data_IF_961136114252
#
_entry.id   IF_961136114252
#
_cell.length_a   1.000
_cell.length_b   1.000
_cell.length_c   1.000
_cell.angle_alpha   90.00
_cell.angle_beta   90.00
_cell.angle_gamma   90.00
#
_symmetry.space_group_name_H-M   'P 1'
#
loop_
_entity.id
_entity.type
_entity.pdbx_description
1 polymer ?
#
# COMPACT_ATOMS: atom_id res chain seq x y z
N UNK A 1 -0.38 16.96 0.81
CA UNK A 1 -0.85 15.72 0.87
C UNK A 1 -1.51 14.80 0.18
N UNK A 2 -1.65 13.69 0.47
CA UNK A 2 -1.80 12.71 -0.98
C UNK A 2 -3.58 13.00 -1.23
N UNK A 3 -4.50 14.15 -0.57
CA UNK A 3 -5.87 14.02 -1.00
C UNK A 3 -6.18 15.28 -1.37
N UNK A 4 -5.37 16.50 -1.64
CA UNK A 4 -5.61 18.03 -1.92
C UNK A 4 -6.38 18.01 -2.88
N UNK A 5 -7.24 18.95 -2.66
CA UNK A 5 -8.24 19.32 -3.86
C UNK A 5 -9.24 17.50 -3.89
N UNK A 6 -9.45 17.07 -2.97
CA UNK A 6 -9.85 15.50 -3.79
C UNK A 6 -11.38 15.56 -2.29
N UNK A 7 -12.80 15.87 -2.97
CA UNK A 7 -13.84 15.78 -2.21
C UNK A 7 -14.05 14.32 -2.03
N UNK A 8 -14.27 14.17 -0.60
CA UNK A 8 -14.62 12.19 -0.39
C UNK A 8 -16.18 12.69 0.12
N UNK A 9 -17.14 12.00 0.14
CA UNK A 9 -18.05 11.89 0.51
C UNK A 9 -18.80 10.23 1.13
N UNK A 10 -18.62 10.57 2.61
CA UNK A 10 -18.19 9.63 3.83
C UNK A 10 -19.92 9.18 4.20
N UNK A 11 -20.67 8.17 3.70
CA UNK A 11 -21.57 7.42 3.90
C UNK A 11 -21.71 6.70 5.24
N UNK A 12 -22.33 7.10 6.16
CA UNK A 12 -22.75 6.30 7.71
C UNK A 12 -24.02 5.91 7.59
N UNK A 13 -24.33 4.64 7.96
CA UNK A 13 -25.18 3.74 8.27
C UNK A 13 -25.20 3.40 9.63
N UNK A 14 -27.10 2.91 10.12
CA UNK A 14 -27.29 2.62 11.39
C UNK A 14 -26.70 1.00 11.71
N UNK A 15 -25.16 1.44 12.52
CA UNK A 15 -24.83 -0.04 12.88
C UNK A 15 -23.67 0.72 14.20
N UNK A 16 -23.68 -0.20 15.10
CA UNK A 16 -22.59 0.00 16.47
C UNK A 16 -21.48 0.92 15.76
N UNK A 17 -21.05 0.05 14.88
CA UNK A 17 -19.47 0.06 13.99
C UNK A 17 -19.76 1.91 13.57
N UNK A 18 -20.48 2.41 13.68
CA UNK A 18 -20.45 3.77 13.31
C UNK A 18 -20.19 4.40 14.15
N UNK A 19 -19.08 4.50 15.40
CA UNK A 19 -18.50 5.04 16.65
C UNK A 19 -17.21 5.10 16.30
N UNK A 20 -16.65 4.48 15.40
CA UNK A 20 -15.31 3.88 14.58
C UNK A 20 -14.77 5.53 13.17
N UNK A 21 -16.02 5.74 12.84
CA UNK A 21 -15.85 6.22 11.47
C UNK A 21 -15.56 7.89 11.60
N UNK A 22 -15.38 8.26 13.04
CA UNK A 22 -15.13 10.12 13.84
C UNK A 22 -13.24 9.93 13.20
N UNK A 23 -12.46 8.65 13.37
CA UNK A 23 -11.55 8.45 13.02
C UNK A 23 -10.53 8.61 11.50
N UNK A 24 -11.92 7.80 11.07
CA UNK A 24 -11.69 7.87 9.90
C UNK A 24 -11.84 9.22 9.01
N UNK A 25 -12.70 10.06 9.16
CA UNK A 25 -13.33 11.54 9.01
C UNK A 25 -11.95 12.14 9.38
N UNK A 26 -11.15 11.73 10.50
CA UNK A 26 -10.26 12.62 11.16
C UNK A 26 -9.28 12.73 10.48
N UNK A 27 -8.74 10.81 10.08
CA UNK A 27 -7.51 10.92 9.18
C UNK A 27 -7.94 11.49 7.35
N UNK A 28 -9.19 11.41 7.28
CA UNK A 28 -8.61 11.65 5.19
C UNK A 28 -8.84 13.30 5.62
N UNK A 29 -9.66 14.22 6.23
CA UNK A 29 -9.03 15.70 6.67
C UNK A 29 -7.90 15.49 6.74
N UNK A 30 -6.93 15.05 7.65
CA UNK A 30 -5.57 15.14 8.39
C UNK A 30 -4.39 15.07 6.35
N UNK A 31 -5.59 13.82 5.50
CA UNK A 31 -4.52 13.79 4.11
C UNK A 31 -4.91 14.87 3.43
N UNK A 32 -5.80 16.02 3.70
CA UNK A 32 -5.82 17.03 3.02
C UNK A 32 -7.09 17.02 2.09
N UNK A 33 -8.27 15.83 2.25
CA UNK A 33 -9.28 15.56 1.33
C UNK A 33 -10.60 16.64 2.09
N UNK A 34 -11.36 17.16 1.31
CA UNK A 34 -12.87 17.82 1.42
C UNK A 34 -13.49 16.60 2.12
N UNK A 35 -13.94 16.88 2.91
CA UNK A 35 -14.87 15.72 3.72
C UNK A 35 -16.27 15.84 4.18
N UNK A 36 -17.25 15.20 3.48
CA UNK A 36 -18.73 15.61 3.29
C UNK A 36 -19.11 13.91 4.04
N UNK A 37 -20.02 14.29 4.99
CA UNK A 37 -20.83 13.42 5.60
C UNK A 37 -22.47 13.30 6.01
N UNK A 38 -22.79 11.83 5.09
CA UNK A 38 -24.29 11.77 5.02
C UNK A 38 -24.24 10.68 6.36
N UNK A 39 -25.17 10.85 7.08
CA UNK A 39 -25.44 9.69 7.95
C UNK A 39 -27.51 9.50 7.55
N UNK A 40 -27.51 8.00 7.51
CA UNK A 40 -28.83 7.87 7.65
C UNK A 40 -29.74 8.05 9.19
N UNK A 41 -30.80 8.19 9.18
CA UNK A 41 -31.30 8.77 10.23
C UNK A 41 -31.25 8.03 11.21
N UNK A 42 -31.06 6.61 11.14
CA UNK A 42 -30.95 5.19 12.28
C UNK A 42 -28.98 5.16 12.43
N UNK A 43 -28.50 6.00 11.42
CA UNK A 43 -27.03 6.06 12.58
C UNK A 43 -27.05 7.25 13.11
N UNK A 44 -28.13 8.52 13.38
CA UNK A 44 -27.88 9.22 14.52
C UNK A 44 -27.87 8.81 15.75
N UNK A 45 -29.20 7.46 16.03
CA UNK A 45 -28.73 7.20 16.91
C UNK A 45 -27.69 5.93 17.74
N UNK A 46 -26.55 5.99 17.17
CA UNK A 46 -25.53 5.72 17.81
C UNK A 46 -24.60 6.61 17.62
N UNK A 47 -24.55 7.58 16.74
CA UNK A 47 -23.40 8.84 16.79
C UNK A 47 -23.79 10.11 16.63
N UNK A 48 -23.53 11.01 17.13
CA UNK A 48 -24.34 12.64 16.91
C UNK A 48 -23.64 13.04 16.04
N UNK A 49 -24.42 13.94 14.86
CA UNK A 49 -23.77 14.29 13.48
C UNK A 49 -22.71 15.84 14.16
N UNK A 50 -22.99 16.08 14.96
CA UNK A 50 -22.19 16.96 15.39
C UNK A 50 -20.42 17.02 15.75
N UNK A 51 -20.34 15.75 15.78
CA UNK A 51 -19.12 14.88 15.70
C UNK A 51 -18.22 14.94 14.58
N UNK A 52 -18.66 14.57 13.31
CA UNK A 52 -18.84 14.83 12.20
C UNK A 52 -18.12 16.53 11.90
N UNK A 53 -19.30 17.38 12.11
CA UNK A 53 -19.22 18.47 11.52
C UNK A 53 -17.89 19.30 12.32
N UNK A 54 -17.71 19.00 13.65
CA UNK A 54 -16.60 19.84 14.20
C UNK A 54 -15.28 19.02 13.43
N UNK A 55 -15.17 17.99 13.30
CA UNK A 55 -13.76 17.31 12.69
C UNK A 55 -13.61 17.43 10.90
N UNK A 56 -14.70 18.11 10.56
CA UNK A 56 -15.07 18.01 8.95
C UNK A 56 -15.02 19.81 8.28
N UNK A 57 -15.55 20.27 9.65
CA UNK A 57 -15.85 21.65 9.19
C UNK A 57 -16.86 21.99 8.17
N UNK A 58 -17.71 20.91 7.66
CA UNK A 58 -19.08 21.12 7.03
C UNK A 58 -20.23 20.09 7.71
N UNK A 59 -21.42 20.62 7.42
CA UNK A 59 -22.30 19.96 7.97
C UNK A 59 -22.69 18.59 7.31
N UNK A 60 -23.00 17.62 8.78
CA UNK A 60 -23.03 16.75 8.31
C UNK A 60 -24.45 16.48 8.32
N UNK A 61 -25.03 15.63 6.79
CA UNK A 61 -26.32 16.24 6.21
C UNK A 61 -27.27 14.60 6.79
N UNK A 62 -28.54 14.82 7.03
CA UNK A 62 -29.05 13.86 7.37
C UNK A 62 -30.39 13.65 6.75
N UNK A 63 -30.67 14.76 6.49
CA UNK A 63 -32.61 15.09 5.92
C UNK A 63 -32.39 15.39 4.46
N UNK A 64 -32.94 14.85 3.50
CA UNK A 64 -33.10 15.33 2.36
C UNK A 64 -33.74 16.62 2.26
N UNK A 65 -34.86 17.03 3.19
CA UNK A 65 -35.63 18.13 3.03
C UNK A 65 -35.27 18.98 3.80
N UNK A 66 -33.89 19.41 4.55
CA UNK A 66 -33.96 20.00 5.10
C UNK A 66 -34.15 21.65 4.53
N UNK A 67 -35.30 21.88 5.59
CA UNK A 67 -35.15 23.82 4.46
C UNK A 67 -34.09 24.81 4.97
N UNK A 68 -32.55 24.50 5.77
CA UNK A 68 -32.01 25.53 5.98
C UNK A 68 -30.70 25.31 4.71
N UNK A 69 -31.41 24.67 3.50
CA UNK A 69 -30.17 25.16 2.23
C UNK A 69 -30.50 26.06 1.53
N UNK A 70 -29.52 26.42 0.99
CA UNK A 70 -29.21 27.20 -0.18
C UNK A 70 -29.45 26.54 -1.36
N UNK A 71 -30.28 27.66 -2.55
CA UNK A 71 -30.99 27.10 -3.23
C UNK A 71 -30.49 26.40 -3.97
N UNK A 72 -29.54 25.43 -4.25
CA UNK A 72 -28.94 24.49 -4.94
C UNK A 72 -29.50 22.93 -4.56
N UNK A 73 -29.55 22.26 -5.68
CA UNK A 73 -30.21 21.03 -4.99
C UNK A 73 -29.05 20.06 -4.75
N UNK A 74 -28.77 20.51 -3.44
CA UNK A 74 -27.93 19.50 -2.37
C UNK A 74 -27.44 18.15 -2.95
N UNK A 75 -28.19 17.23 -2.97
CA UNK A 75 -28.09 15.97 -2.97
C UNK A 75 -27.15 15.61 -4.68
N UNK A 76 -27.30 16.76 -5.82
CA UNK A 76 -27.08 16.42 -7.23
C UNK A 76 -25.76 17.18 -7.29
N UNK A 77 -25.91 18.49 -6.30
CA UNK A 77 -24.14 19.36 -6.15
C UNK A 77 -22.96 18.16 -5.21
N UNK A 78 -23.78 17.75 -4.61
CA UNK A 78 -22.67 16.71 -3.92
C UNK A 78 -22.40 15.80 -4.94
N UNK A 79 -23.30 14.91 -5.25
CA UNK A 79 -22.74 14.05 -6.58
C UNK A 79 -22.19 14.75 -7.66
N UNK A 80 -22.04 15.38 -7.74
CA UNK A 80 -21.39 15.91 -8.81
C UNK A 80 -19.67 16.23 -8.20
N UNK A 81 -19.60 17.15 -6.92
CA UNK A 81 -18.40 17.03 -6.58
C UNK A 81 -17.70 15.98 -6.39
N UNK A 82 -18.33 15.06 -5.93
CA UNK A 82 -17.64 13.42 -5.04
C UNK A 82 -16.45 13.11 -5.98
N UNK A 83 -15.34 13.22 -5.56
CA UNK A 83 -14.17 12.07 -6.41
C UNK A 83 -14.46 10.80 -5.61
N UNK A 84 -14.75 10.47 -4.27
CA UNK A 84 -14.84 9.17 -4.23
C UNK A 84 -16.13 9.00 -3.09
N UNK A 85 -16.65 8.22 -3.21
CA UNK A 85 -18.12 7.34 -2.11
C UNK A 85 -17.43 6.62 -1.46
N UNK A 86 -17.33 6.39 -0.06
CA UNK A 86 -17.26 5.74 0.94
C UNK A 86 -18.42 5.75 1.77
N UNK A 87 -18.98 4.41 1.83
CA UNK A 87 -20.30 3.75 3.08
C UNK A 87 -19.79 2.87 3.99
N UNK A 88 -19.64 3.52 5.28
CA UNK A 88 -18.89 2.65 5.99
C UNK A 88 -19.36 3.77 7.29
N UNK A 89 -19.97 2.35 8.66
CA UNK A 89 -20.26 1.18 8.08
C UNK A 89 -21.66 1.03 7.36
N UNK A 90 -21.48 -0.13 6.14
CA UNK A 90 -22.26 -0.31 5.59
C UNK A 90 -23.43 -1.74 6.06
N UNK A 91 -24.76 -1.45 6.61
CA UNK A 91 -25.54 -2.54 7.10
C UNK A 91 -26.66 -3.29 5.65
N UNK A 92 -26.92 -4.55 6.13
CA UNK A 92 -27.86 -4.99 5.06
C UNK A 92 -28.79 -4.27 4.79
N UNK A 93 -29.44 -3.52 5.24
CA UNK A 93 -30.49 -2.32 4.96
C UNK A 93 -30.15 -1.54 3.91
N UNK A 94 -28.93 -0.81 3.99
CA UNK A 94 -28.18 -0.08 3.08
C UNK A 94 -27.97 -0.63 1.82
N UNK A 95 -26.82 -1.72 1.72
CA UNK A 95 -27.20 -2.86 0.46
C UNK A 95 -27.75 -2.73 -0.16
N UNK A 96 -28.89 -3.54 0.60
CA UNK A 96 -29.97 -3.85 -0.48
C UNK A 96 -30.68 -2.93 -0.93
N UNK A 97 -30.91 -1.52 -0.64
CA UNK A 97 -31.38 -0.37 -0.79
C UNK A 97 -30.69 -0.09 -2.24
N UNK A 98 -29.04 0.10 -1.77
CA UNK A 98 -28.69 0.60 -2.98
C UNK A 98 -28.50 -0.71 -4.19
N UNK A 99 -28.36 -2.26 -4.15
CA UNK A 99 -28.55 -2.99 -4.90
C UNK A 99 -29.57 -3.03 -5.88
N UNK A 100 -31.06 -2.49 -5.18
CA UNK A 100 -32.21 -2.29 -6.29
C UNK A 100 -32.35 -0.72 -6.49
N UNK A 101 -31.51 0.01 -6.18
CA UNK A 101 -31.58 1.39 -6.78
C UNK A 101 -32.79 2.43 -5.82
N UNK A 102 -32.86 1.88 -4.67
CA UNK A 102 -33.96 2.53 -3.72
C UNK A 102 -33.15 4.10 -3.56
N UNK A 103 -33.94 5.09 -3.30
CA UNK A 103 -33.27 6.73 -3.38
C UNK A 103 -34.54 6.98 -2.21
N UNK A 104 -34.47 6.72 -0.85
CA UNK A 104 -35.40 6.80 -0.25
C UNK A 104 -34.82 8.04 1.12
N UNK A 105 -33.81 8.03 0.76
CA UNK A 105 -32.58 8.97 2.06
C UNK A 105 -32.08 9.66 1.28
N UNK A 106 -30.81 10.90 2.08
CA UNK A 106 -30.17 11.96 1.50
C UNK A 106 -28.73 10.94 0.66
N UNK A 107 -28.17 9.74 1.55
CA UNK A 107 -27.16 8.86 1.55
C UNK A 107 -27.48 8.07 0.14
N UNK A 108 -28.77 7.39 -0.20
CA UNK A 108 -28.92 6.68 -1.06
C UNK A 108 -29.32 7.47 -2.20
N UNK A 109 -29.89 8.38 -2.03
CA UNK A 109 -30.15 9.56 -3.24
C UNK A 109 -28.57 10.00 -3.87
N UNK A 110 -27.84 10.38 -3.33
CA UNK A 110 -26.56 10.65 -3.67
C UNK A 110 -25.77 9.75 -4.09
N UNK A 111 -25.70 8.57 -3.67
CA UNK A 111 -25.02 7.55 -4.21
C UNK A 111 -25.60 7.19 -5.75
N UNK A 112 -26.74 7.43 -5.38
CA UNK A 112 -27.57 6.89 -7.18
C UNK A 112 -27.23 7.94 -8.24
N UNK A 113 -27.03 8.90 -7.46
CA UNK A 113 -26.74 10.33 -8.57
C UNK A 113 -25.07 10.13 -8.92
N UNK A 114 -24.04 9.87 -7.85
CA UNK A 114 -23.03 9.87 -8.00
C UNK A 114 -22.37 8.97 -8.93
N UNK A 115 -21.56 9.27 -10.13
CA UNK A 115 -20.66 8.65 -11.14
C UNK A 115 -19.08 8.13 -10.87
N UNK A 116 -18.61 9.16 -9.78
CA UNK A 116 -17.31 8.70 -8.51
C UNK A 116 -17.24 7.22 -8.30
N UNK A 117 -15.86 6.58 -8.29
CA UNK A 117 -15.88 5.37 -7.56
C UNK A 117 -16.60 5.90 -5.97
N UNK A 118 -17.44 4.21 -5.57
CA UNK A 118 -17.69 3.74 -4.66
C UNK A 118 -17.51 3.03 -3.85
N UNK A 119 -17.04 2.69 -2.78
CA UNK A 119 -16.48 1.95 -1.99
C UNK A 119 -17.37 1.47 -0.97
N UNK A 120 -17.72 0.18 -0.31
CA UNK A 120 -18.97 -0.16 1.09
C UNK A 120 -18.03 -1.05 1.63
N UNK A 121 -18.18 -0.55 2.80
CA UNK A 121 -17.66 -1.82 4.06
C UNK A 121 -18.48 -2.41 4.76
N UNK A 122 -19.07 -3.73 4.36
CA UNK A 122 -20.03 -4.26 5.22
C UNK A 122 -20.06 -4.72 6.32
N UNK A 123 -20.70 -4.30 7.65
CA UNK A 123 -20.92 -4.17 9.07
C UNK A 123 -21.83 -4.68 9.63
N UNK A 124 -22.16 -5.91 9.95
CA UNK A 124 -22.99 -6.71 10.69
C UNK A 124 -23.25 -8.11 11.44
N UNK A 125 -23.55 -8.91 11.74
CA UNK A 125 -23.91 -9.67 12.78
C UNK A 125 -23.53 -11.08 11.33
N UNK A 126 -22.61 -12.21 11.82
CA UNK A 126 -22.01 -13.26 10.85
C UNK A 126 -23.33 -13.97 9.77
N UNK A 127 -24.29 -14.00 10.24
CA UNK A 127 -25.70 -14.87 9.84
C UNK A 127 -26.30 -13.78 8.75
N UNK A 128 -26.03 -12.57 9.42
CA UNK A 128 -26.82 -11.34 8.62
C UNK A 128 -25.44 -11.49 7.13
N UNK A 129 -24.73 -11.30 7.32
CA UNK A 129 -23.72 -11.38 6.43
C UNK A 129 -23.49 -12.26 5.30
N UNK A 130 -23.55 -13.44 6.14
CA UNK A 130 -23.28 -14.75 4.72
C UNK A 130 -25.05 -15.54 4.62
N UNK A 131 -26.07 -14.42 4.57
CA UNK A 131 -27.02 -14.87 4.57
C UNK A 131 -27.04 -14.66 3.04
N UNK A 132 -27.35 -15.31 2.31
CA UNK A 132 -27.18 -15.66 0.89
C UNK A 132 -28.14 -14.07 -0.01
N UNK A 133 -29.32 -13.80 0.64
CA UNK A 133 -29.90 -12.36 0.01
C UNK A 133 -28.91 -11.36 0.14
N UNK A 134 -27.83 -11.03 1.18
CA UNK A 134 -26.95 -9.97 1.47
C UNK A 134 -25.26 -10.47 0.39
N UNK A 135 -25.52 -11.92 0.31
CA UNK A 135 -24.27 -12.40 -0.68
C UNK A 135 -24.77 -11.38 -1.87
N UNK A 136 -26.02 -11.83 -2.46
CA UNK A 136 -26.42 -11.42 -3.61
C UNK A 136 -26.57 -9.92 -4.27
N UNK A 137 -26.95 -9.34 -2.82
CA UNK A 137 -27.13 -8.01 -3.24
C UNK A 137 -25.47 -7.18 -2.89
N UNK A 138 -24.11 -7.60 -2.43
CA UNK A 138 -23.16 -7.22 -2.82
C UNK A 138 -22.45 -8.17 -4.02
N UNK A 139 -22.87 -8.88 -4.35
CA UNK A 139 -22.81 -9.36 -5.81
C UNK A 139 -23.41 -8.05 -6.84
N UNK A 140 -24.80 -8.13 -6.59
CA UNK A 140 -24.99 -6.88 -7.55
C UNK A 140 -24.84 -5.67 -7.34
N UNK A 141 -23.99 -4.95 -6.40
CA UNK A 141 -22.99 -3.91 -6.20
C UNK A 141 -22.02 -4.18 -7.09
N UNK A 142 -21.12 -4.92 -6.94
CA UNK A 142 -20.14 -5.13 -7.60
C UNK A 142 -20.01 -5.27 -8.88
N UNK A 143 -21.20 -5.99 -9.57
CA UNK A 143 -21.63 -5.74 -10.70
C UNK A 143 -22.12 -3.92 -11.83
N UNK A 144 -22.46 -3.45 -10.64
CA UNK A 144 -22.73 -2.13 -10.52
C UNK A 144 -21.17 -1.21 -10.59
N UNK A 145 -20.05 -1.65 -10.03
CA UNK A 145 -19.06 -0.79 -10.14
C UNK A 145 -18.71 -0.64 -8.60
N UNK A 146 -19.42 -1.00 -7.90
CA UNK A 146 -18.62 -0.86 -6.13
C UNK A 146 -17.50 -1.69 -6.39
N UNK A 147 -16.57 -1.25 -4.86
CA UNK A 147 -15.56 -1.78 -4.60
C UNK A 147 -16.62 -2.11 -3.33
N UNK A 148 -16.51 -3.41 -2.98
CA UNK A 148 -16.81 -4.57 -1.28
C UNK A 148 -15.24 -4.33 -0.80
N UNK A 149 -15.26 -3.73 0.42
CA UNK A 149 -14.09 -3.85 0.81
C UNK A 149 -14.24 -5.34 2.17
N UNK A 150 -13.72 -6.23 2.16
CA UNK A 150 -13.90 -7.08 2.92
C UNK A 150 -14.37 -6.72 4.51
N UNK A 151 -15.23 -7.44 5.03
CA UNK A 151 -15.37 -7.68 6.39
C UNK A 151 -14.55 -8.52 7.04
N UNK A 152 -13.72 -7.55 8.19
CA UNK A 152 -13.09 -8.19 9.31
C UNK A 152 -13.36 -9.50 10.04
N UNK A 153 -12.49 -10.26 10.67
CA UNK A 153 -12.92 -11.27 11.49
C UNK A 153 -12.31 -10.58 12.57
N UNK A 154 -13.68 -11.82 14.04
CA UNK A 154 -13.26 -11.66 14.90
C UNK A 154 -14.46 -11.72 15.96
N UNK A 155 -14.21 -11.00 16.90
CA UNK A 155 -15.77 -10.68 18.56
C UNK A 155 -16.53 -9.60 18.04
N UNK A 156 -17.73 -10.07 17.64
CA UNK A 156 -18.55 -8.96 17.19
C UNK A 156 -19.07 -8.31 18.53
N UNK A 157 -19.85 -7.56 18.57
CA UNK A 157 -20.72 -6.73 19.64
C UNK A 157 -21.31 -7.76 20.13
N UNK A 158 -22.41 -8.67 19.11
CA UNK A 158 -23.42 -9.89 19.78
C UNK A 158 -22.22 -10.61 20.92
N UNK A 159 -21.34 -10.61 20.68
CA UNK A 159 -20.34 -11.85 21.18
C UNK A 159 -20.13 -12.94 20.39
N UNK A 160 -20.52 -13.58 19.37
CA UNK A 160 -19.96 -14.18 18.24
C UNK A 160 -18.99 -13.57 17.76
N UNK A 161 -18.08 -14.89 17.56
CA UNK A 161 -16.87 -14.69 16.67
C UNK A 161 -17.29 -15.28 15.11
N UNK A 162 -16.83 -14.66 14.68
CA UNK A 162 -16.75 -14.58 13.26
C UNK A 162 -16.55 -13.33 12.07
N UNK A 163 -16.99 -13.42 10.66
CA UNK A 163 -16.88 -12.57 9.64
C UNK A 163 -18.17 -11.94 10.28
N UNK A 164 -18.00 -10.14 9.59
CA UNK A 164 -18.68 -9.00 9.55
C UNK A 164 -18.65 -7.92 10.55
N UNK A 165 -17.42 -8.17 11.16
CA UNK A 165 -16.63 -6.51 11.63
C UNK A 165 -16.33 -5.83 10.78
N UNK A 166 -16.61 -4.38 10.61
CA UNK A 166 -15.94 -3.49 9.88
C UNK A 166 -14.68 -3.08 10.22
N UNK A 167 -13.63 -3.39 8.95
CA UNK A 167 -12.89 -3.13 8.66
C UNK A 167 -11.67 -2.48 9.62
N UNK A 168 -10.68 -2.78 10.34
CA UNK A 168 -9.77 -1.10 11.11
C UNK A 168 -9.85 -0.39 9.84
N UNK A 169 -9.83 1.00 10.60
CA UNK A 169 -10.01 2.26 10.14
C UNK A 169 -8.98 2.89 9.25
N UNK A 170 -7.57 2.24 9.51
CA UNK A 170 -6.34 2.03 8.59
C UNK A 170 -6.75 1.87 7.15
N UNK A 171 -7.17 0.41 7.29
CA UNK A 171 -7.61 -0.44 5.35
C UNK A 171 -8.70 0.35 4.90
N UNK A 172 -9.96 1.04 5.82
CA UNK A 172 -10.51 2.02 5.48
C UNK A 172 -9.80 3.23 4.23
N UNK A 173 -9.23 3.69 5.09
CA UNK A 173 -8.40 4.71 4.15
C UNK A 173 -7.42 4.29 3.84
N UNK A 174 -6.73 3.67 3.08
CA UNK A 174 -5.93 2.70 2.22
C UNK A 174 -6.44 2.23 1.16
N UNK A 175 -8.02 2.21 1.31
CA UNK A 175 -8.98 1.56 0.14
C UNK A 175 -8.62 3.49 -0.79
N UNK A 176 -9.56 4.20 0.01
CA UNK A 176 -9.52 5.37 -0.57
C UNK A 176 -8.08 5.92 -1.07
N UNK A 177 -7.04 6.01 -0.55
CA UNK A 177 -5.77 6.33 -1.36
C UNK A 177 -5.46 5.28 -2.11
N UNK A 178 -5.84 4.11 -2.11
CA UNK A 178 -5.50 3.13 -3.83
C UNK A 178 -6.80 3.78 -4.63
N UNK A 179 -7.29 4.42 -4.26
CA UNK A 179 -8.43 4.94 -5.29
C UNK A 179 -7.94 6.30 -5.89
N UNK A 180 -7.79 6.97 -5.04
CA UNK A 180 -7.68 8.47 -4.73
C UNK A 180 -6.01 9.47 -5.07
N UNK A 181 -5.24 8.76 -4.44
CA UNK A 181 -3.87 9.11 -4.42
C UNK A 181 -3.20 9.85 -5.28
N UNK A 182 -3.14 8.88 -6.35
CA UNK A 182 -2.20 9.18 -7.69
C UNK A 182 -3.27 9.05 -9.10
N UNK A 183 -2.70 9.59 -10.00
CA UNK A 183 -2.90 8.73 -11.47
C UNK A 183 -2.60 7.30 -11.53
N UNK A 184 -3.53 6.82 -11.94
CA UNK A 184 -3.28 5.11 -11.95
C UNK A 184 -2.74 4.27 -13.14
N UNK A 185 -1.11 5.37 -13.76
CA UNK A 185 -0.53 5.09 -15.06
C UNK A 185 0.30 4.03 -14.95
N UNK A 186 0.12 3.16 -14.20
CA UNK A 186 0.87 1.87 -13.56
C UNK A 186 -0.19 1.10 -13.98
N UNK A 187 -1.62 1.32 -14.16
CA UNK A 187 -2.31 0.37 -14.38
C UNK A 187 -2.27 -0.63 -15.25
N UNK A 188 -2.72 -2.06 -14.52
CA UNK A 188 -1.90 -3.15 -15.87
C UNK A 188 -0.84 -3.61 -16.21
N UNK A 189 0.19 -2.81 -15.23
CA UNK A 189 1.97 -3.47 -14.80
C UNK A 189 2.27 -4.33 -13.76
N UNK A 190 2.87 -5.13 -14.09
CA UNK A 190 3.50 -6.14 -12.70
C UNK A 190 4.87 -5.56 -12.54
N UNK A 191 4.76 -5.36 -11.40
CA UNK A 191 6.21 -4.86 -10.51
C UNK A 191 6.47 -5.85 -9.48
N UNK A 192 7.70 -6.24 -9.63
CA UNK A 192 8.36 -7.01 -8.57
C UNK A 192 9.38 -5.93 -7.63
N UNK A 193 9.36 -5.96 -6.61
CA UNK A 193 10.28 -4.77 -5.41
C UNK A 193 10.89 -6.27 -4.69
N UNK A 194 12.11 -5.92 -4.23
CA UNK A 194 12.68 -6.93 -3.27
C UNK A 194 13.15 -6.03 -2.19
N UNK A 195 12.86 -6.59 -1.04
CA UNK A 195 13.10 -5.06 0.18
C UNK A 195 13.88 -6.29 1.42
N UNK A 196 14.25 -5.10 2.21
CA UNK A 196 15.72 -5.87 3.71
C UNK A 196 16.76 -6.49 3.02
N UNK A 197 17.14 -7.02 3.89
CA UNK A 197 18.50 -7.46 3.69
C UNK A 197 18.86 -9.09 4.00
N UNK A 198 19.28 -9.45 3.09
CA UNK A 198 19.75 -11.41 3.37
C UNK A 198 20.40 -11.95 4.79
N UNK A 199 19.88 -12.75 5.29
CA UNK A 199 20.43 -13.46 6.45
C UNK A 199 20.93 -14.76 6.47
N UNK A 200 22.61 -14.62 6.11
CA UNK A 200 23.27 -15.91 5.71
C UNK A 200 23.66 -16.86 7.06
N UNK A 201 22.92 -17.71 7.43
CA UNK A 201 22.99 -18.45 8.52
C UNK A 201 24.21 -19.16 8.39
N UNK A 202 24.94 -19.25 9.79
CA UNK A 202 26.31 -19.51 10.53
C UNK A 202 26.11 -20.83 10.93
N UNK A 203 24.53 -21.06 12.15
CA UNK A 203 24.31 -22.04 13.11
C UNK A 203 22.84 -21.37 12.91
N UNK A 204 21.67 -22.69 13.69
CA UNK A 204 20.68 -22.31 13.83
C UNK A 204 20.19 -21.15 14.95
N UNK A 205 20.84 -20.00 15.48
CA UNK A 205 21.34 -18.95 16.13
C UNK A 205 21.34 -18.14 15.72
N UNK A 206 22.64 -17.82 15.23
CA UNK A 206 23.33 -16.60 14.21
C UNK A 206 22.94 -16.57 13.00
N UNK A 207 23.81 -15.53 12.00
CA UNK A 207 23.75 -15.44 10.60
C UNK A 207 24.09 -14.25 10.77
N UNK A 208 24.92 -13.80 9.48
CA UNK A 208 25.54 -12.74 8.78
C UNK A 208 24.68 -11.73 8.27
N UNK A 209 24.28 -10.84 8.03
CA UNK A 209 23.55 -9.50 7.37
C UNK A 209 23.91 -8.44 7.18
N UNK A 210 23.16 -7.19 6.55
CA UNK A 210 24.02 -6.25 6.55
C UNK A 210 22.65 -5.02 6.89
N UNK A 211 22.55 -3.79 7.44
CA UNK A 211 22.26 -2.84 8.10
C UNK A 211 20.78 -2.66 7.50
N UNK A 212 20.50 -3.18 6.13
CA UNK A 212 19.23 -2.77 5.40
C UNK A 212 17.65 -3.26 6.39
N UNK A 213 16.92 -1.91 6.79
CA UNK A 213 15.62 -2.38 7.00
C UNK A 213 14.80 -2.38 6.08
N UNK A 214 14.69 -2.55 5.39
CA UNK A 214 13.74 -2.56 4.03
C UNK A 214 12.87 -1.40 3.42
N UNK A 215 12.94 -0.13 4.44
CA UNK A 215 11.65 0.87 4.22
C UNK A 215 11.99 0.95 3.15
N UNK A 216 13.47 1.66 2.09
CA UNK A 216 13.69 1.69 0.48
C UNK A 216 12.36 0.72 0.33
N UNK A 217 12.38 -0.11 -0.24
CA UNK A 217 11.70 -1.21 -0.87
C UNK A 217 9.91 -1.44 -0.89
N UNK A 218 10.03 -1.03 0.28
CA UNK A 218 8.22 -1.04 0.99
C UNK A 218 7.70 0.29 0.27
N UNK A 219 8.46 1.45 0.44
CA UNK A 219 8.15 2.67 -0.04
C UNK A 219 7.95 2.44 -1.61
N UNK A 220 8.94 1.87 -2.55
CA UNK A 220 8.63 1.64 -3.90
C UNK A 220 7.52 0.31 -4.46
N UNK A 221 7.41 -0.33 -3.35
CA UNK A 221 6.03 -1.00 -3.51
C UNK A 221 5.03 -0.22 -3.39
N UNK A 222 4.60 0.64 -2.34
CA UNK A 222 3.42 1.58 -1.84
C UNK A 222 3.48 2.54 -2.97
N UNK A 223 4.63 2.97 -3.24
CA UNK A 223 4.65 3.96 -4.44
C UNK A 223 3.49 3.47 -6.15
N UNK A 224 3.90 2.56 -6.22
CA UNK A 224 3.29 1.48 -7.77
C UNK A 224 2.41 0.85 -7.19
N UNK A 225 1.88 0.43 -6.06
CA UNK A 225 0.65 0.13 -5.47
C UNK A 225 -0.69 1.33 -5.62
N UNK A 226 -0.03 2.89 -5.12
CA UNK A 226 -0.96 3.51 -5.20
C UNK A 226 -1.16 4.17 -6.45
N UNK A 227 -0.33 4.15 -7.94
CA UNK A 227 -0.58 4.17 -8.93
C UNK A 227 -1.17 3.22 -9.87
N UNK A 228 -1.74 2.03 -9.03
CA UNK A 228 -2.22 1.20 -10.01
C UNK A 228 -1.77 0.13 -10.58
N UNK A 229 -0.42 -0.23 -9.62
CA UNK A 229 0.73 -1.65 -10.35
C UNK A 229 -0.10 -2.77 -9.59
N UNK A 230 -0.08 -3.71 -10.54
CA UNK A 230 0.29 -5.05 -9.76
C UNK A 230 1.21 -5.49 -8.79
N UNK A 231 1.66 -5.35 -7.51
CA UNK A 231 2.93 -5.40 -7.03
C UNK A 231 3.15 -6.84 -6.08
N UNK A 232 4.09 -7.09 -6.25
CA UNK A 232 4.83 -8.50 -5.67
C UNK A 232 5.89 -7.71 -4.64
N UNK A 233 5.76 -8.07 -3.72
CA UNK A 233 7.26 -7.49 -2.78
C UNK A 233 7.54 -8.67 -2.40
N UNK A 234 8.87 -8.77 -2.48
CA UNK A 234 9.91 -9.87 -2.23
C UNK A 234 10.58 -9.12 -1.00
N UNK A 235 10.15 -9.54 0.57
CA UNK A 235 10.35 -9.45 1.74
C UNK A 235 11.30 -10.00 2.57
N UNK A 236 12.56 -9.22 2.85
CA UNK A 236 13.10 -10.09 4.25
C UNK A 236 12.15 -10.49 5.10
N UNK A 237 12.53 -11.90 5.68
CA UNK A 237 11.61 -12.27 6.94
C UNK A 237 12.25 -11.58 8.30
N UNK A 238 13.39 -10.74 8.43
CA UNK A 238 14.16 -10.12 8.71
C UNK A 238 13.70 -8.59 9.04
N UNK A 239 12.66 -8.40 7.70
CA UNK A 239 12.01 -6.89 8.25
C UNK A 239 10.70 -7.17 9.01
N UNK A 240 10.70 -5.72 10.14
CA UNK A 240 9.66 -6.01 11.23
C UNK A 240 8.37 -4.72 10.47
N UNK A 241 8.75 -4.18 9.42
CA UNK A 241 7.34 -3.50 8.71
C UNK A 241 5.65 -4.05 8.34
N UNK A 242 4.99 -2.80 8.90
CA UNK A 242 3.85 -3.60 8.65
C UNK A 242 3.55 -3.90 7.17
N UNK A 243 2.62 -4.94 6.91
CA UNK A 243 3.23 -5.61 5.61
C UNK A 243 1.82 -3.80 4.67
N UNK A 244 2.82 -3.50 3.23
CA UNK A 244 2.03 -3.17 2.55
C UNK A 244 0.65 -3.65 2.44
N UNK A 245 -0.22 -2.60 1.91
CA UNK A 245 -1.87 -3.34 1.44
C UNK A 245 -2.06 -3.29 -0.14
N UNK A 246 -2.64 -4.36 -0.46
CA UNK A 246 -3.03 -4.70 -1.57
C UNK A 246 -1.56 -5.40 -2.36
N UNK A 247 -0.73 -5.43 -1.76
CA UNK A 247 0.98 -6.14 -2.72
C UNK A 247 0.64 -7.52 -2.48
N UNK A 248 1.01 -8.30 -2.88
CA UNK A 248 1.22 -9.24 -2.44
C UNK A 248 2.52 -9.71 -2.19
N UNK A 249 3.04 -10.23 -0.95
CA UNK A 249 4.69 -10.49 -0.21
C UNK A 249 4.94 -11.99 -0.43
N UNK A 250 5.48 -12.10 -0.65
CA UNK A 250 6.54 -13.57 -0.62
C UNK A 250 7.85 -13.56 -0.01
N UNK A 251 8.14 -13.84 1.06
CA UNK A 251 9.42 -14.16 1.71
C UNK A 251 10.08 -14.29 1.32
N UNK A 252 11.56 -14.20 1.82
CA UNK A 252 13.03 -14.71 1.16
C UNK A 252 13.60 -14.59 3.04
N UNK A 253 14.28 -15.45 3.09
CA UNK A 253 15.42 -15.29 4.02
C UNK A 253 16.86 -14.84 4.02
N UNK A 254 17.62 -16.13 3.44
CA UNK A 254 18.62 -15.89 2.23
C UNK A 254 19.06 -15.19 0.82
N UNK A 255 20.29 -15.07 0.17
CA UNK A 255 20.43 -14.43 -1.10
C UNK A 255 19.84 -15.85 -1.79
N UNK A 256 20.08 -16.90 -1.79
CA UNK A 256 19.64 -17.80 -2.80
C UNK A 256 18.14 -18.16 -2.58
N UNK A 257 17.27 -18.37 -1.41
CA UNK A 257 15.88 -17.69 -1.46
C UNK A 257 15.68 -17.03 -2.15
N UNK A 258 16.07 -15.68 -2.24
CA UNK A 258 15.66 -14.21 -3.46
C UNK A 258 16.03 -14.56 -4.41
N UNK A 259 17.25 -15.14 -5.03
CA UNK A 259 16.91 -15.47 -5.90
C UNK A 259 15.89 -16.36 -7.27
N UNK A 260 15.65 -17.70 -6.44
CA UNK A 260 14.75 -18.39 -6.46
C UNK A 260 13.64 -17.34 -6.69
N UNK A 261 12.85 -16.65 -5.81
CA UNK A 261 11.81 -15.32 -5.17
C UNK A 261 11.97 -14.49 -6.88
N UNK A 262 13.19 -13.71 -7.40
CA UNK A 262 13.14 -13.19 -8.53
C UNK A 262 13.18 -14.27 -9.62
N UNK A 263 13.60 -15.10 -9.78
CA UNK A 263 13.47 -16.23 -10.92
C UNK A 263 11.46 -16.55 -11.13
N UNK A 264 11.48 -16.78 -10.52
CA UNK A 264 9.73 -17.32 -10.26
C UNK A 264 8.95 -15.82 -10.50
N UNK A 265 8.82 -14.76 -10.04
CA UNK A 265 8.34 -13.53 -9.90
C UNK A 265 8.58 -12.42 -11.21
N UNK A 266 9.78 -12.53 -11.61
CA UNK A 266 10.54 -11.30 -12.28
C UNK A 266 10.41 -11.55 -13.79
N UNK A 267 10.57 -12.39 -14.33
CA UNK A 267 10.67 -13.02 -15.74
C UNK A 267 9.36 -12.56 -16.88
N UNK A 268 8.11 -12.72 -16.11
CA UNK A 268 7.20 -12.35 -16.18
C UNK A 268 6.28 -10.89 -15.99
N UNK A 269 6.93 -10.17 -15.64
CA UNK A 269 7.43 -8.78 -14.93
C UNK A 269 7.57 -7.67 -15.70
N UNK A 270 6.72 -6.53 -15.49
CA UNK A 270 7.18 -5.46 -16.85
C UNK A 270 7.96 -4.21 -16.07
N UNK A 271 8.51 -4.31 -14.68
CA UNK A 271 9.27 -3.89 -13.78
C UNK A 271 10.29 -4.67 -12.60
N UNK A 272 11.24 -5.03 -12.04
CA UNK A 272 11.86 -5.46 -11.38
C UNK A 272 12.79 -4.20 -10.51
N UNK A 273 12.72 -3.97 -9.20
CA UNK A 273 13.45 -2.88 -8.58
C UNK A 273 14.29 -4.09 -7.15
N UNK A 274 15.39 -3.82 -7.33
CA UNK A 274 16.42 -4.96 -6.46
C UNK A 274 16.56 -3.35 -5.45
N UNK A 275 15.70 -3.67 -4.41
CA UNK A 275 16.26 -2.63 -3.12
C UNK A 275 16.71 -3.60 -1.99
N UNK A 276 16.51 -4.24 -1.79
CA UNK A 276 17.43 -5.72 -1.23
C UNK A 276 18.62 -5.48 -0.86
N UNK A 277 19.13 -5.74 0.47
CA UNK A 277 20.62 -5.52 0.53
C UNK A 277 21.14 -7.15 0.65
N UNK A 278 21.37 -7.59 -0.57
CA UNK A 278 22.02 -9.28 -0.80
C UNK A 278 23.32 -9.29 -0.05
N UNK A 279 23.87 -9.82 0.43
CA UNK A 279 25.04 -10.61 0.95
C UNK A 279 26.19 -11.17 -0.09
N UNK A 280 26.88 -10.13 -0.63
CA UNK A 280 27.97 -10.55 -1.50
C UNK A 280 28.77 -12.39 -1.03
N UNK A 281 28.48 -12.73 -0.07
CA UNK A 281 29.20 -14.16 1.00
C UNK A 281 28.39 -14.54 2.26
N UNK A 282 28.56 -15.83 1.87
CA UNK A 282 28.01 -16.36 2.80
C UNK A 282 28.66 -17.74 3.69
N UNK A 283 28.35 -18.25 4.92
CA UNK A 283 29.25 -19.24 5.36
C UNK A 283 29.14 -20.14 4.75
N UNK A 284 30.38 -21.07 4.05
CA UNK A 284 30.96 -21.67 3.19
C UNK A 284 29.78 -23.24 4.00
N UNK A 285 30.27 -23.33 5.44
CA UNK A 285 29.43 -24.47 5.85
C UNK A 285 28.41 -23.91 7.06
N UNK A 286 26.93 -24.45 7.06
CA UNK A 286 26.23 -24.38 8.38
C UNK A 286 26.53 -25.43 9.40
N UNK A 287 27.12 -24.68 10.58
CA UNK A 287 26.89 -25.78 11.74
C UNK A 287 25.24 -26.14 12.15
N UNK A 288 24.81 -27.41 11.87
CA UNK A 288 23.99 -28.10 12.50
C UNK A 288 23.70 -27.66 14.11
N UNK A 289 24.74 -27.60 14.66
CA UNK A 289 24.33 -26.95 16.29
C UNK A 289 24.52 -25.38 16.48
N UNK A 290 23.84 -24.80 17.44
CA UNK A 290 24.98 -23.52 18.17
C UNK A 290 26.41 -23.97 18.22
N UNK A 291 27.26 -23.38 17.25
CA UNK A 291 29.08 -23.35 17.66
C UNK A 291 28.98 -22.44 19.10
N UNK A 292 29.66 -23.58 20.08
CA UNK A 292 30.24 -23.06 21.16
C UNK A 292 31.18 -22.61 21.27
N UNK A 293 31.19 -21.61 22.70
CA UNK A 293 32.75 -20.89 22.85
C UNK A 293 33.92 -21.79 22.94
N UNK A 294 35.00 -21.30 22.27
CA UNK A 294 36.34 -22.06 22.14
C UNK A 294 36.93 -21.11 23.04
N UNK A 295 38.26 -21.58 23.94
CA UNK A 295 39.11 -20.40 23.83
C UNK A 295 39.92 -20.58 22.98
N UNK A 296 40.14 -19.40 22.15
CA UNK A 296 40.84 -18.97 20.99
C UNK A 296 39.56 -18.30 19.80
N UNK A 297 40.92 -17.65 18.54
CA UNK A 297 39.74 -17.07 17.65
C UNK A 297 38.72 -18.35 16.71
N UNK A 298 37.86 -17.86 16.27
CA UNK A 298 36.62 -18.18 15.32
C UNK A 298 37.18 -17.65 14.34
N UNK A 299 37.08 -18.83 13.04
CA UNK A 299 37.27 -18.40 11.84
C UNK A 299 36.30 -18.84 10.91
N UNK A 300 35.62 -18.08 10.47
CA UNK A 300 34.59 -18.84 9.09
C UNK A 300 34.92 -18.58 7.71
N UNK A 301 35.19 -19.87 7.14
CA UNK A 301 35.21 -19.71 6.17
C UNK A 301 33.93 -19.09 5.12
N UNK A 302 34.06 -18.24 4.44
CA UNK A 302 33.18 -17.78 3.53
C UNK A 302 32.87 -17.82 1.91
N UNK A 303 31.94 -18.10 1.58
CA UNK A 303 32.06 -18.40 -0.45
C UNK A 303 31.24 -17.25 -0.85
N UNK A 304 30.97 -17.08 -2.19
CA UNK A 304 30.65 -15.98 -2.78
C UNK A 304 29.20 -16.14 -3.05
N UNK A 305 28.31 -15.46 -3.14
CA UNK A 305 26.50 -16.15 -2.99
C UNK A 305 26.72 -15.62 -4.52
N UNK A 306 25.51 -16.17 -5.67
CA UNK A 306 25.34 -15.69 -6.54
C UNK A 306 24.56 -14.02 -6.51
N UNK A 307 25.15 -13.44 -8.09
CA UNK A 307 24.83 -12.12 -8.32
C UNK A 307 23.59 -12.02 -8.92
N UNK A 308 22.74 -11.84 -8.70
CA UNK A 308 21.31 -12.21 -8.68
C UNK A 308 20.91 -10.72 -9.88
N UNK A 309 21.42 -9.80 -9.87
CA UNK A 309 21.40 -8.87 -10.94
C UNK A 309 21.95 -8.90 -12.24
N UNK A 310 23.47 -9.66 -12.31
CA UNK A 310 24.13 -10.17 -13.25
C UNK A 310 22.92 -11.69 -14.22
N UNK A 311 22.94 -11.95 -13.26
CA UNK A 311 22.27 -13.54 -13.96
C UNK A 311 20.93 -12.65 -14.44
N UNK A 312 20.01 -11.94 -14.20
CA UNK A 312 18.72 -11.00 -14.11
C UNK A 312 19.09 -10.45 -15.67
N UNK A 313 20.71 -9.86 -15.88
CA UNK A 313 20.61 -9.03 -17.15
C UNK A 313 20.88 -9.97 -18.20
N UNK A 314 21.47 -10.63 -17.86
CA UNK A 314 21.99 -11.41 -19.12
C UNK A 314 20.32 -12.57 -19.63
N UNK A 315 19.32 -12.38 -18.86
CA UNK A 315 17.96 -13.77 -18.96
C UNK A 315 17.20 -12.45 -19.25
N UNK A 316 16.64 -11.80 -18.60
CA UNK A 316 15.35 -10.30 -18.59
C UNK A 316 14.56 -10.46 -20.33
N UNK A 317 14.05 -10.82 -20.36
CA UNK A 317 13.10 -9.89 -21.60
C UNK A 317 12.82 -8.63 -22.06
N UNK A 318 13.52 -8.56 -23.14
CA UNK A 318 12.67 -7.09 -23.56
C UNK A 318 12.40 -5.94 -22.77
N UNK A 319 11.27 -6.30 -22.66
CA UNK A 319 10.39 -5.50 -22.24
C UNK A 319 10.28 -5.63 -20.23
N UNK A 320 11.54 -6.01 -19.69
CA UNK A 320 11.48 -6.00 -18.48
C UNK A 320 12.57 -4.61 -17.89
N UNK A 321 12.08 -3.99 -17.10
CA UNK A 321 12.64 -2.50 -16.94
C UNK A 321 13.66 -2.95 -15.94
N UNK A 322 14.38 -2.57 -15.38
CA UNK A 322 15.26 -3.26 -14.24
C UNK A 322 16.00 -1.87 -13.21
N UNK A 323 15.84 -1.53 -12.60
CA UNK A 323 16.25 -1.13 -11.50
C UNK A 323 17.14 -1.55 -10.73
N UNK A 324 18.22 -1.48 -10.18
CA UNK A 324 19.21 -1.50 -9.12
C UNK A 324 19.21 -0.63 -8.50
N UNK A 325 19.67 -1.01 -6.79
CA UNK A 325 20.06 -0.25 -5.76
C UNK A 325 21.92 -0.10 -5.61
N UNK A 326 22.35 0.55 -5.63
CA UNK A 326 24.15 0.78 -4.80
C UNK A 326 24.60 1.60 -4.09
N UNK A 327 25.58 1.24 -2.98
CA UNK A 327 26.13 1.65 -1.99
C UNK A 327 27.12 1.90 -2.45
N UNK A 328 28.24 3.50 -2.53
CA UNK A 328 29.57 3.47 -2.94
C UNK A 328 29.70 4.27 -1.68
N UNK A 329 31.26 4.28 -1.09
CA UNK A 329 32.00 5.21 -0.33
C UNK A 329 33.08 6.12 -1.08
N UNK A 330 33.28 5.73 -2.59
CA UNK A 330 34.33 6.41 -3.37
C UNK A 330 33.89 6.47 -4.47
N UNK A 331 34.31 7.44 -5.47
CA UNK A 331 33.82 7.18 -6.90
C UNK A 331 32.09 6.89 -7.11
N UNK A 332 31.20 7.56 -6.33
CA UNK A 332 29.79 7.22 -6.76
C UNK A 332 29.59 6.61 -7.89
N UNK A 333 29.54 7.75 -8.78
CA UNK A 333 28.92 7.68 -10.50
C UNK A 333 29.94 6.73 -11.53
N UNK A 334 31.05 6.94 -11.07
CA UNK A 334 31.69 6.60 -12.03
C UNK A 334 31.19 4.37 -12.01
N UNK A 335 31.50 4.03 -10.66
CA UNK A 335 31.41 2.84 -9.90
C UNK A 335 29.70 2.50 -10.33
N UNK A 336 28.97 3.50 -9.94
CA UNK A 336 27.52 3.18 -10.43
C UNK A 336 27.37 3.08 -11.77
N UNK A 337 27.93 3.54 -12.83
CA UNK A 337 27.77 3.82 -14.11
C UNK A 337 28.02 2.44 -14.81
N UNK A 338 29.42 1.94 -14.33
CA UNK A 338 30.06 0.53 -14.65
C UNK A 338 29.21 -0.58 -14.42
N UNK A 339 28.30 -0.47 -12.92
CA UNK A 339 27.57 -1.48 -12.58
C UNK A 339 26.54 -1.89 -13.50
N UNK A 340 25.69 -0.27 -13.92
CA UNK A 340 24.35 -0.23 -14.49
C UNK A 340 24.91 -0.87 -16.03
N UNK A 341 25.82 -0.86 -16.59
CA UNK A 341 26.12 -1.71 -17.60
C UNK A 341 26.77 -2.81 -17.83
N UNK A 342 27.69 -3.41 -16.78
CA UNK A 342 28.17 -4.71 -16.49
C UNK A 342 26.55 -5.60 -16.45
N UNK A 343 25.82 -5.07 -15.33
CA UNK A 343 24.51 -5.94 -15.23
C UNK A 343 23.70 -5.67 -16.08
N UNK A 344 23.43 -4.66 -17.31
CA UNK A 344 22.31 -4.53 -18.02
C UNK A 344 20.81 -4.57 -17.71
N UNK A 345 21.33 -3.06 -16.46
CA UNK A 345 20.27 -2.57 -15.25
C UNK A 345 19.56 -1.26 -16.59
N UNK A 346 18.42 -0.98 -15.99
CA UNK A 346 17.96 0.17 -17.05
C UNK A 346 17.90 1.36 -16.20
N UNK A 347 18.27 1.34 -14.83
CA UNK A 347 18.21 2.64 -13.87
C UNK A 347 18.88 1.63 -12.21
N UNK A 348 19.52 2.67 -11.94
CA UNK A 348 20.58 2.37 -10.53
C UNK A 348 20.40 3.68 -9.88
N UNK A 349 20.24 3.21 -8.61
CA UNK A 349 20.00 4.36 -7.33
C UNK A 349 20.95 4.32 -6.31
N UNK A 350 21.90 5.32 -6.91
CA UNK A 350 23.13 5.34 -5.97
C UNK A 350 23.02 6.31 -4.56
N UNK A 351 23.15 5.48 -3.57
CA UNK A 351 22.49 6.02 -2.37
C UNK A 351 24.49 6.46 -1.67
N UNK A 352 24.16 8.21 -1.35
CA UNK A 352 25.38 8.80 -0.47
C UNK A 352 25.26 8.38 0.80
N UNK A 353 26.00 7.66 1.36
CA UNK A 353 26.52 7.12 3.04
C UNK A 353 26.94 8.62 3.86
N UNK A 354 27.39 8.77 3.22
CA UNK A 354 28.86 10.42 3.65
C UNK A 354 27.97 11.30 3.80
N UNK A 355 26.49 11.78 3.97
CA UNK A 355 25.46 12.80 4.07
C UNK A 355 24.92 12.63 5.15
N UNK A 356 24.52 13.07 6.55
CA UNK A 356 23.78 13.05 7.56
C UNK A 356 22.45 13.19 6.95
N UNK A 357 21.71 11.80 7.54
CA UNK A 357 20.42 11.86 7.22
C UNK A 357 19.91 10.77 5.92
N UNK A 358 21.15 10.70 5.60
CA UNK A 358 21.19 9.13 4.41
C UNK A 358 21.32 7.90 4.53
N UNK A 359 20.66 7.15 4.11
CA UNK A 359 21.54 5.90 5.06
C UNK A 359 20.44 4.52 4.93
N UNK A 360 20.65 3.52 5.70
CA UNK A 360 19.83 2.47 6.62
C UNK A 360 19.11 3.24 7.87
N UNK A 361 17.88 2.56 8.00
CA UNK A 361 16.90 2.73 8.92
C UNK A 361 16.44 4.02 8.90
N UNK A 362 17.28 5.48 8.24
CA UNK A 362 16.58 6.39 8.48
C UNK A 362 15.23 6.41 7.21
N UNK A 363 14.28 7.58 7.75
CA UNK A 363 12.95 7.82 6.81
C UNK A 363 13.41 9.10 5.62
N UNK A 364 14.48 9.58 5.32
CA UNK A 364 15.35 10.19 3.93
C UNK A 364 16.03 9.46 3.49
N UNK A 365 16.27 10.29 2.36
CA UNK A 365 17.62 9.39 1.61
C UNK A 365 18.37 10.92 0.73
N UNK A 366 19.37 10.82 0.51
CA UNK A 366 20.21 11.25 -1.03
C UNK A 366 20.82 10.11 -1.58
N UNK A 367 20.27 10.49 -2.42
CA UNK A 367 20.63 9.76 -3.93
C UNK A 367 20.35 10.19 -5.42
N UNK A 368 21.56 9.26 -6.38
CA UNK A 368 22.07 9.81 -7.72
C UNK A 368 21.01 8.27 -8.71
N UNK A 369 20.02 9.34 -9.18
CA UNK A 369 19.28 8.48 -10.29
C UNK A 369 20.78 8.18 -11.87
N UNK A 370 20.76 7.27 -12.13
CA UNK A 370 21.81 7.06 -13.19
C UNK A 370 21.06 5.93 -14.15
N UNK A 371 20.75 6.65 -15.36
CA UNK A 371 19.94 5.98 -16.49
C UNK A 371 20.63 5.82 -17.74
N UNK A 372 20.41 5.38 -19.19
CA UNK A 372 21.01 5.75 -20.30
C UNK A 372 20.92 6.81 -20.62
N UNK A 373 19.90 7.39 -20.29
CA UNK A 373 20.25 8.66 -20.58
C UNK A 373 20.44 9.71 -20.01
N UNK A 374 20.89 9.81 -18.72
CA UNK A 374 21.74 10.93 -17.96
C UNK A 374 21.88 9.98 -16.31
N UNK A 375 22.60 11.22 -15.94
CA UNK A 375 22.39 11.50 -14.08
C UNK A 375 21.89 12.78 -13.68
N UNK A 376 20.51 12.17 -12.71
CA UNK A 376 20.15 13.15 -11.79
C UNK A 376 20.35 13.11 -10.18
N UNK A 377 21.22 14.19 -10.04
CA UNK A 377 21.48 14.20 -8.26
C UNK A 377 20.09 14.99 -7.63
N UNK A 378 19.50 13.73 -6.86
CA UNK A 378 18.16 14.24 -5.86
C UNK A 378 18.81 14.78 -4.17
N UNK A 379 18.18 16.16 -3.69
CA UNK A 379 18.41 16.72 -2.43
C UNK A 379 18.15 15.32 -1.97
N UNK A 380 18.16 16.24 -0.05
CA UNK A 380 18.14 15.20 0.75
C UNK A 380 16.25 14.74 0.78
N UNK A 381 15.91 14.36 0.68
CA UNK A 381 14.14 13.65 0.46
C UNK A 381 13.96 12.16 1.29
N UNK A 382 12.40 12.61 1.29
CA UNK A 382 11.63 11.10 2.06
C UNK A 382 11.46 10.26 1.08
N UNK A 383 12.12 8.90 1.59
CA UNK A 383 12.25 7.54 0.63
C UNK A 383 11.25 7.37 -0.08
N UNK A 384 9.67 7.94 0.00
CA UNK A 384 8.37 7.68 -0.49
C UNK A 384 8.85 8.77 -1.63
N UNK A 385 9.58 9.74 -1.65
CA UNK A 385 9.31 10.89 -2.63
C UNK A 385 10.48 10.10 -3.35
N UNK A 386 11.83 9.64 -3.30
CA UNK A 386 12.56 8.94 -4.23
C UNK A 386 11.74 7.30 -4.53
N UNK A 387 11.11 6.39 -3.96
CA UNK A 387 9.96 6.16 -4.43
C UNK A 387 9.35 6.24 -5.42
N UNK A 388 8.75 7.83 -5.68
CA UNK A 388 8.13 8.71 -6.83
C UNK A 388 8.68 8.31 -7.91
N UNK A 389 9.95 8.84 -7.99
CA UNK A 389 11.38 9.07 -8.99
C UNK A 389 11.14 7.75 -9.95
N UNK A 390 11.26 6.60 -8.87
CA UNK A 390 11.35 5.12 -9.54
C UNK A 390 10.28 4.92 -10.77
N UNK A 391 9.05 5.19 -9.54
CA UNK A 391 7.53 4.75 -10.46
C UNK A 391 7.33 5.70 -11.30
N UNK A 392 7.39 6.77 -11.98
CA UNK A 392 7.73 7.75 -13.01
C UNK A 392 8.82 6.84 -14.18
N UNK A 393 10.01 6.79 -13.28
CA UNK A 393 10.61 5.78 -14.50
C UNK A 393 9.84 4.61 -15.18
N UNK A 394 9.14 3.92 -14.24
CA UNK A 394 8.90 2.42 -14.71
C UNK A 394 7.65 3.01 -15.63
N UNK A 395 7.04 4.20 -15.35
CA UNK A 395 5.71 4.30 -15.94
C UNK A 395 6.64 5.39 -17.87
N UNK A 396 7.69 5.25 -18.07
CA UNK A 396 8.18 5.97 -18.89
C UNK A 396 8.23 7.50 -18.92
N UNK A 397 7.68 7.96 -17.84
CA UNK A 397 8.07 9.97 -17.14
C UNK A 397 9.15 10.22 -16.94
#
# INVERSE_FOLDING_TARGET
MLLTGKTIVLGITGGIAAYKMPNVAHALVKLGADVHVLMTKNATEFISPLVFETLTHRRCQVDTFDRNFQYDVAHISLANAANLMLIAPATANVIAKMAHGQADDMLTTVTLAATCPKLIAPAMNTHMLENQITQDNLKTLEHYGFTVIPSGSGMLACGDVGSGRLPDEGVLVDYVLRELACEKDLKGKKVVVSAGATQEPMDPVRYLTNHSTGKMGYAVARACMLRGADVTLLASTGCTLPPVPFVNIVPFTTAADLFEAVKANAMDADALVMAAAVADYRPATVAADKVKKHDGEMNIELERTDDILAWVGVHKPEKLFVCGFSMETRDLIENSTAKLKKKNMDMIVANNLKVPGAGFGVDTNVVTIITAQGITELPLQSKDAVAGHIADAIAGK
#
